data_IF_780126484763
#
_entry.id   IF_780126484763
#
_cell.length_a   1.000
_cell.length_b   1.000
_cell.length_c   1.000
_cell.angle_alpha   90.00
_cell.angle_beta   90.00
_cell.angle_gamma   90.00
#
_symmetry.space_group_name_H-M   'P 1'
#
loop_
_entity.id
_entity.type
_entity.pdbx_description
1 polymer ?
#
# COMPACT_ATOMS: atom_id res chain seq x y z
N UNK A 1 36.86 61.72 13.54
CA UNK A 1 38.32 61.88 13.45
C UNK A 1 39.55 60.63 13.61
N UNK A 2 40.80 60.21 13.04
CA UNK A 2 40.44 60.41 11.53
C UNK A 2 41.39 58.81 11.19
N UNK A 3 41.56 58.45 10.13
CA UNK A 3 42.13 58.21 9.13
C UNK A 3 43.59 58.33 9.52
N UNK A 4 44.54 57.80 8.68
CA UNK A 4 44.82 56.63 7.53
C UNK A 4 45.94 56.50 7.39
N UNK A 5 46.35 55.23 6.49
CA UNK A 5 47.25 54.83 5.26
C UNK A 5 47.33 53.93 4.70
N UNK A 6 46.83 52.61 3.73
CA UNK A 6 47.33 53.08 2.30
C UNK A 6 48.70 53.37 1.76
N UNK A 7 48.84 52.50 0.72
CA UNK A 7 50.23 52.61 -0.31
C UNK A 7 51.33 51.58 0.00
N UNK A 8 51.61 50.57 -1.08
CA UNK A 8 50.97 50.58 -2.42
C UNK A 8 52.21 49.54 -2.93
N UNK A 9 51.84 48.87 -4.21
CA UNK A 9 53.07 48.27 -4.98
C UNK A 9 53.97 47.12 -5.11
N UNK A 10 54.02 45.98 -5.74
CA UNK A 10 54.35 45.82 -6.97
C UNK A 10 54.84 44.74 -7.53
N UNK A 11 54.75 44.45 -8.79
CA UNK A 11 54.79 43.22 -9.70
C UNK A 11 55.11 41.75 -9.32
N UNK A 12 54.85 40.95 -10.36
CA UNK A 12 54.57 41.22 -11.82
C UNK A 12 54.14 39.49 -12.23
N UNK A 13 53.55 39.01 -13.35
CA UNK A 13 53.90 38.03 -14.46
C UNK A 13 53.35 36.74 -13.91
N UNK A 14 52.50 36.24 -15.00
CA UNK A 14 53.39 35.15 -15.75
C UNK A 14 51.45 34.27 -16.94
N UNK A 15 51.18 35.02 -17.95
CA UNK A 15 51.13 34.60 -19.35
C UNK A 15 51.52 34.19 -20.74
N UNK A 16 51.38 33.05 -21.45
CA UNK A 16 50.74 33.22 -22.04
C UNK A 16 50.62 31.68 -22.65
N UNK A 17 49.05 31.99 -23.43
CA UNK A 17 48.41 30.96 -24.52
C UNK A 17 49.34 30.73 -25.29
N UNK A 18 49.36 29.35 -25.80
CA UNK A 18 49.97 28.38 -26.99
C UNK A 18 48.88 28.24 -28.35
N UNK A 19 48.93 29.04 -29.70
CA UNK A 19 47.80 28.46 -31.09
C UNK A 19 48.55 27.74 -31.46
N UNK A 20 47.53 27.11 -32.42
CA UNK A 20 47.36 26.42 -33.19
C UNK A 20 48.41 25.83 -34.43
N UNK A 21 48.71 24.52 -34.55
CA UNK A 21 49.12 23.54 -35.34
C UNK A 21 49.67 22.38 -35.55
N UNK A 22 49.39 21.58 -36.30
CA UNK A 22 49.69 20.12 -37.07
C UNK A 22 49.10 18.80 -36.86
N UNK A 23 48.39 18.58 -37.82
CA UNK A 23 47.97 17.17 -38.33
C UNK A 23 47.92 15.83 -37.83
N UNK A 24 46.95 15.56 -37.81
CA UNK A 24 46.63 13.62 -38.23
C UNK A 24 47.11 12.80 -37.42
N UNK A 25 46.18 12.36 -36.54
CA UNK A 25 46.25 10.57 -36.69
C UNK A 25 44.86 10.28 -36.58
N UNK A 26 43.80 9.53 -37.36
CA UNK A 26 42.86 9.03 -37.23
C UNK A 26 42.51 7.84 -36.35
N UNK A 27 41.89 8.42 -35.28
CA UNK A 27 41.35 7.07 -34.33
C UNK A 27 40.25 6.42 -34.76
N UNK A 28 39.67 5.57 -35.68
CA UNK A 28 38.25 5.39 -35.70
C UNK A 28 37.24 4.84 -34.62
N UNK A 29 37.13 5.68 -33.61
CA UNK A 29 36.21 5.01 -32.56
C UNK A 29 35.14 4.70 -33.12
N UNK A 30 35.20 3.25 -33.50
CA UNK A 30 33.84 2.63 -33.44
C UNK A 30 32.79 3.30 -32.63
N UNK A 31 31.58 4.07 -32.79
CA UNK A 31 30.19 3.64 -32.19
C UNK A 31 29.83 2.80 -32.70
N UNK A 32 29.72 1.46 -32.28
CA UNK A 32 28.79 0.67 -32.31
C UNK A 32 27.69 0.62 -31.64
N UNK A 33 26.95 1.43 -33.18
CA UNK A 33 25.14 1.73 -33.37
C UNK A 33 24.91 0.22 -32.83
N UNK A 34 24.96 -0.74 -32.04
CA UNK A 34 24.32 -1.48 -31.58
C UNK A 34 22.46 -1.22 -32.12
N UNK A 35 22.21 -1.48 -33.53
CA UNK A 35 21.06 -1.09 -33.90
C UNK A 35 20.24 -2.33 -33.31
N UNK A 36 19.79 -2.42 -31.75
CA UNK A 36 18.78 -2.49 -31.33
C UNK A 36 17.51 -2.75 -32.09
N UNK A 37 16.63 -3.42 -32.81
CA UNK A 37 15.43 -3.70 -33.54
C UNK A 37 14.30 -2.38 -32.77
N UNK A 38 14.53 -1.31 -33.41
CA UNK A 38 13.83 -0.83 -32.83
C UNK A 38 11.99 -0.96 -32.58
N UNK A 39 11.56 -2.09 -33.10
CA UNK A 39 10.33 -3.05 -32.77
C UNK A 39 10.27 -3.95 -31.51
N UNK A 40 11.61 -4.40 -30.95
CA UNK A 40 11.39 -4.77 -30.02
C UNK A 40 12.05 -4.07 -28.66
N UNK A 41 12.05 -2.65 -28.97
CA UNK A 41 12.13 -1.83 -27.20
C UNK A 41 10.56 -1.16 -27.68
N UNK A 42 10.22 -0.99 -28.26
CA UNK A 42 8.63 -0.84 -28.69
C UNK A 42 7.74 -1.70 -28.31
N UNK A 43 8.01 -2.98 -28.22
CA UNK A 43 7.19 -4.03 -27.78
C UNK A 43 7.48 -3.86 -26.18
N UNK A 44 8.22 -4.16 -25.67
CA UNK A 44 8.67 -4.09 -24.19
C UNK A 44 8.12 -2.68 -23.56
N UNK A 45 8.50 -1.73 -24.23
CA UNK A 45 7.49 -0.63 -23.96
C UNK A 45 6.17 -0.73 -23.57
N UNK A 46 5.81 -1.01 -24.67
CA UNK A 46 4.17 -1.05 -24.94
C UNK A 46 3.49 -2.11 -23.62
N UNK A 47 4.27 -3.53 -23.72
CA UNK A 47 4.32 -4.44 -22.38
C UNK A 47 4.60 -4.25 -21.23
N UNK A 48 5.12 -3.02 -20.82
CA UNK A 48 5.55 -2.17 -19.98
C UNK A 48 4.45 -1.12 -19.30
N UNK A 49 4.07 -0.27 -20.16
CA UNK A 49 3.04 0.42 -20.12
C UNK A 49 1.64 -0.66 -19.97
N UNK A 50 1.05 -0.93 -20.95
CA UNK A 50 -0.17 -2.12 -20.35
C UNK A 50 -0.06 -2.69 -19.15
N UNK A 51 1.40 -3.52 -19.15
CA UNK A 51 1.46 -3.54 -17.49
C UNK A 51 1.26 -3.44 -16.16
N UNK A 52 1.67 -2.04 -15.92
CA UNK A 52 1.21 -0.89 -15.32
C UNK A 52 -0.48 -0.53 -15.29
N UNK A 53 -1.02 -0.53 -16.10
CA UNK A 53 -2.02 0.09 -16.28
C UNK A 53 -3.40 -1.31 -15.78
N UNK A 54 -2.57 -2.86 -16.36
CA UNK A 54 -3.72 -3.65 -16.08
C UNK A 54 -3.63 -3.71 -14.18
N UNK A 55 -2.09 -3.96 -13.67
CA UNK A 55 -2.03 -3.38 -11.99
C UNK A 55 -2.58 -2.50 -11.42
N UNK A 56 -2.47 -1.69 -12.10
CA UNK A 56 -3.21 -0.91 -11.46
C UNK A 56 -4.83 -0.67 -11.25
N UNK A 57 -5.34 -1.04 -12.66
CA UNK A 57 -6.93 -1.66 -12.56
C UNK A 57 -6.96 -2.86 -11.51
N UNK A 58 -6.20 -3.91 -11.90
CA UNK A 58 -6.68 -4.68 -10.59
C UNK A 58 -6.49 -4.54 -9.09
N UNK A 59 -5.65 -3.64 -8.64
CA UNK A 59 -5.20 -2.52 -7.65
C UNK A 59 -6.27 -2.41 -7.33
N UNK A 60 -6.55 -1.22 -8.11
CA UNK A 60 -8.35 -0.44 -7.76
C UNK A 60 -9.55 -1.67 -7.60
N UNK A 61 -9.57 -2.61 -8.28
CA UNK A 61 -11.08 -3.64 -8.02
C UNK A 61 -10.17 -4.18 -6.83
N UNK A 62 -9.47 -4.24 -6.55
CA UNK A 62 -8.84 -5.27 -4.69
C UNK A 62 -9.12 -4.31 -4.02
N UNK A 63 -9.29 -2.79 -4.28
CA UNK A 63 -9.39 -1.76 -3.02
C UNK A 63 -11.20 -1.38 -3.30
N UNK A 64 -12.26 -1.82 -4.00
CA UNK A 64 -13.28 -1.59 -4.40
C UNK A 64 -13.59 -2.79 -3.26
N UNK A 65 -13.30 -3.84 -3.71
CA UNK A 65 -13.32 -4.92 -3.11
C UNK A 65 -13.81 -5.24 -1.50
N UNK A 66 -12.38 -4.89 -1.19
CA UNK A 66 -12.24 -4.66 0.32
C UNK A 66 -12.52 -3.54 1.36
N UNK A 67 -13.65 -2.29 0.26
CA UNK A 67 -14.07 -1.26 0.65
C UNK A 67 -15.19 -2.22 1.11
N UNK A 68 -16.06 -2.70 -0.15
CA UNK A 68 -17.35 -3.64 0.26
C UNK A 68 -16.88 -4.33 1.32
N UNK A 69 -15.92 -5.22 1.72
CA UNK A 69 -16.00 -6.27 2.31
C UNK A 69 -16.02 -5.53 3.94
N UNK A 70 -15.05 -4.53 4.38
CA UNK A 70 -14.72 -3.43 5.22
C UNK A 70 -16.50 -2.85 5.46
N UNK A 71 -16.77 -2.47 4.82
CA UNK A 71 -18.64 -1.72 4.58
C UNK A 71 -19.36 -3.12 5.62
N UNK A 72 -19.61 -4.29 4.77
CA UNK A 72 -20.25 -5.02 5.36
C UNK A 72 -20.16 -5.81 6.53
N UNK A 73 -18.28 -5.53 7.02
CA UNK A 73 -18.45 -5.93 7.86
C UNK A 73 -18.10 -5.10 9.34
N UNK A 74 -18.40 -3.82 8.83
CA UNK A 74 -19.34 -2.92 9.33
C UNK A 74 -20.79 -3.03 9.45
N UNK A 75 -21.19 -2.83 8.78
CA UNK A 75 -22.72 -3.33 9.21
C UNK A 75 -23.03 -4.28 9.96
N UNK A 76 -22.91 -5.21 9.96
CA UNK A 76 -22.97 -6.85 10.35
C UNK A 76 -22.42 -6.17 12.16
N UNK A 77 -21.99 -5.28 12.68
CA UNK A 77 -21.87 -5.18 13.92
C UNK A 77 -22.77 -4.41 14.25
N UNK A 78 -24.15 -3.92 14.49
CA UNK A 78 -24.65 -3.55 14.63
C UNK A 78 -25.47 -4.05 16.09
N UNK A 79 -25.52 -5.30 15.51
CA UNK A 79 -26.12 -6.76 16.16
C UNK A 79 -24.95 -7.06 17.39
N UNK A 80 -23.81 -6.23 17.44
CA UNK A 80 -22.83 -6.74 18.87
C UNK A 80 -22.68 -5.61 20.04
N UNK A 81 -22.41 -6.08 20.89
CA UNK A 81 -22.76 -5.21 22.66
C UNK A 81 -21.88 -4.16 22.23
N UNK A 82 -20.61 -4.47 21.22
CA UNK A 82 -19.57 -3.28 21.32
C UNK A 82 -19.67 -2.60 19.80
N UNK A 83 -20.73 -2.00 19.48
CA UNK A 83 -21.45 -1.74 18.15
C UNK A 83 -20.23 -0.91 17.66
N UNK A 84 -20.67 0.54 18.58
CA UNK A 84 -19.85 1.27 18.42
C UNK A 84 -17.78 1.21 17.96
N UNK A 85 -17.65 0.43 18.84
CA UNK A 85 -15.92 -0.04 18.88
C UNK A 85 -16.01 -0.75 17.06
N UNK A 86 -16.43 -1.77 17.20
CA UNK A 86 -16.26 -2.07 15.76
C UNK A 86 -16.78 -1.89 14.25
N UNK A 87 -17.54 -1.11 14.57
CA UNK A 87 -18.54 0.11 13.40
C UNK A 87 -17.22 0.94 13.03
N UNK A 88 -16.64 1.91 13.75
CA UNK A 88 -15.36 2.47 13.45
C UNK A 88 -14.25 2.02 12.99
N UNK A 89 -14.15 0.64 14.21
CA UNK A 89 -13.18 -0.40 13.56
C UNK A 89 -12.68 -0.74 11.93
N UNK A 90 -13.74 -1.25 11.31
CA UNK A 90 -14.13 -1.34 9.86
C UNK A 90 -14.24 -0.20 9.28
N UNK A 91 -14.87 0.95 9.73
CA UNK A 91 -15.72 1.82 8.98
C UNK A 91 -14.53 2.98 8.48
N UNK A 92 -13.37 2.74 9.27
CA UNK A 92 -12.19 3.73 8.44
C UNK A 92 -11.49 3.03 7.54
N UNK A 93 -11.77 2.17 7.48
CA UNK A 93 -10.50 1.08 6.28
C UNK A 93 -11.88 1.05 5.13
N UNK A 94 -12.93 0.70 5.57
CA UNK A 94 -13.83 0.80 4.41
C UNK A 94 -13.94 1.98 3.92
N UNK A 95 -13.73 3.16 4.57
CA UNK A 95 -13.78 4.61 3.40
C UNK A 95 -12.43 4.63 3.09
N UNK A 96 -11.43 4.51 3.49
CA UNK A 96 -9.63 4.43 2.90
C UNK A 96 -9.37 3.62 1.74
N UNK A 97 -10.11 2.80 1.59
CA UNK A 97 -10.43 1.71 0.29
C UNK A 97 -11.27 2.12 -0.73
N UNK A 98 -12.22 2.84 0.02
CA UNK A 98 -12.89 3.07 -1.37
C UNK A 98 -12.41 4.29 -1.88
N UNK A 99 -11.74 5.49 -1.27
CA UNK A 99 -11.06 6.49 -1.66
C UNK A 99 -9.82 5.86 -2.94
N UNK A 100 -8.83 4.72 -2.12
CA UNK A 100 -8.09 4.00 -3.05
C UNK A 100 -9.15 3.40 -4.23
N UNK A 101 -10.12 3.35 -4.32
CA UNK A 101 -10.29 2.38 -5.60
C UNK A 101 -11.19 3.77 -6.63
N UNK A 102 -11.13 4.67 -5.91
CA UNK A 102 -11.94 5.90 -6.63
C UNK A 102 -10.66 6.78 -7.23
N UNK A 103 -9.58 7.02 -6.33
CA UNK A 103 -8.56 7.69 -7.27
C UNK A 103 -7.02 7.11 -5.82
N UNK A 104 -6.75 6.46 -6.55
CA UNK A 104 -5.23 5.81 -6.22
C UNK A 104 -3.78 6.67 -5.18
N UNK A 105 -3.78 8.16 -6.12
CA UNK A 105 -3.11 8.79 -5.61
C UNK A 105 -2.99 9.30 -4.17
N UNK A 106 -4.68 9.17 -3.43
CA UNK A 106 -4.73 9.90 -1.99
C UNK A 106 -3.88 8.99 -1.06
N UNK A 107 -3.23 8.13 -1.45
CA UNK A 107 -2.25 7.47 -0.29
C UNK A 107 -1.10 8.60 -0.23
N UNK A 108 -0.69 9.50 -0.90
CA UNK A 108 -0.40 10.41 -0.67
C UNK A 108 -0.68 11.82 -0.36
N UNK A 109 -1.53 11.78 0.17
CA UNK A 109 -2.13 12.50 1.10
C UNK A 109 -1.89 12.76 2.75
N UNK A 110 -1.08 14.02 2.93
CA UNK A 110 -0.94 13.65 4.35
C UNK A 110 -2.00 13.26 5.71
N UNK A 111 -3.33 13.49 4.93
CA UNK A 111 -4.08 13.03 6.09
C UNK A 111 -5.06 11.79 5.69
N UNK A 112 -4.78 11.12 4.44
CA UNK A 112 -4.83 9.88 4.54
C UNK A 112 -3.68 8.85 4.69
N UNK A 113 -2.18 9.78 5.20
CA UNK A 113 -1.79 8.89 5.93
C UNK A 113 -1.38 8.35 7.28
N UNK A 114 -2.31 9.66 8.05
CA UNK A 114 -2.48 10.38 9.38
C UNK A 114 -3.19 9.36 10.21
N UNK A 115 -4.58 9.29 9.14
CA UNK A 115 -5.53 8.35 9.34
C UNK A 115 -5.45 6.75 9.47
N UNK A 116 -4.79 6.54 8.43
CA UNK A 116 -4.22 5.14 8.07
C UNK A 116 -3.31 4.81 9.14
N UNK A 117 -2.25 5.43 9.27
CA UNK A 117 -1.29 5.24 10.65
C UNK A 117 -1.52 4.99 12.01
N UNK A 118 -2.52 5.94 12.81
CA UNK A 118 -3.28 5.98 13.63
C UNK A 118 -4.37 5.00 14.01
N UNK A 119 -5.20 4.48 12.72
CA UNK A 119 -5.76 3.20 12.84
C UNK A 119 -5.09 2.12 13.13
N UNK A 120 -4.12 2.00 12.18
CA UNK A 120 -3.13 0.79 12.32
C UNK A 120 -2.44 0.75 13.97
N UNK A 121 -1.84 1.88 14.34
CA UNK A 121 -1.68 1.89 15.61
C UNK A 121 -2.81 1.18 16.82
N UNK A 122 -3.74 1.97 16.51
CA UNK A 122 -5.30 1.13 17.41
C UNK A 122 -5.39 -0.31 17.22
N UNK A 123 -5.58 -0.47 15.81
CA UNK A 123 -5.30 -1.48 15.66
C UNK A 123 -4.44 -2.89 16.41
N UNK A 124 -3.10 -2.65 16.50
CA UNK A 124 -2.34 -2.68 17.05
C UNK A 124 -2.42 -3.19 18.43
N UNK A 125 -2.62 -2.10 18.89
CA UNK A 125 -3.39 -1.86 20.76
C UNK A 125 -4.14 -3.28 20.88
N UNK A 126 -5.33 -3.05 20.70
CA UNK A 126 -6.40 -4.04 20.42
C UNK A 126 -5.92 -5.87 19.91
N UNK A 127 -5.63 -5.45 18.82
CA UNK A 127 -4.77 -6.71 18.44
C UNK A 127 -4.21 -7.78 19.66
N UNK A 128 -3.29 -6.78 20.34
CA UNK A 128 -2.61 -7.67 21.71
C UNK A 128 -3.17 -8.00 22.44
N UNK A 129 -4.45 -6.71 23.04
CA UNK A 129 -5.24 -7.57 24.11
C UNK A 129 -6.71 -8.34 23.52
N UNK A 130 -6.88 -8.37 22.63
CA UNK A 130 -7.38 -9.88 22.07
C UNK A 130 -6.77 -10.97 21.95
N UNK A 131 -5.61 -10.62 21.67
CA UNK A 131 -4.92 -12.02 21.20
C UNK A 131 -4.54 -12.60 22.59
N UNK A 132 -4.00 -11.57 23.64
CA UNK A 132 -3.44 -12.09 25.03
C UNK A 132 -4.97 -12.66 25.81
N UNK A 133 -6.16 -12.12 25.71
CA UNK A 133 -7.39 -13.18 25.89
C UNK A 133 -7.13 -14.61 25.33
N UNK A 134 -7.23 -14.25 24.03
CA UNK A 134 -7.57 -15.55 23.29
C UNK A 134 -6.09 -16.50 23.88
N UNK A 135 -4.75 -15.74 23.73
CA UNK A 135 -4.34 -17.56 24.39
C UNK A 135 -4.43 -17.32 25.82
N UNK A 136 -4.28 -16.92 26.93
CA UNK A 136 -4.91 -17.31 28.20
C UNK A 136 -5.99 -18.46 28.29
N UNK A 137 -7.03 -17.95 27.07
CA UNK A 137 -8.33 -18.61 27.49
C UNK A 137 -8.65 -20.43 26.42
N UNK A 138 -7.02 -20.19 25.82
CA UNK A 138 -6.83 -21.12 24.97
C UNK A 138 -7.60 -22.03 24.13
N UNK A 139 -7.99 -21.23 23.34
CA UNK A 139 -9.25 -20.75 22.22
C UNK A 139 -8.81 -21.31 20.94
N UNK A 140 -9.40 -23.01 20.64
CA UNK A 140 -9.05 -23.49 19.68
C UNK A 140 -10.21 -23.06 18.35
N UNK A 141 -11.26 -22.71 18.25
CA UNK A 141 -11.66 -22.31 17.67
C UNK A 141 -11.85 -21.20 16.62
N UNK A 142 -10.66 -21.07 15.85
CA UNK A 142 -10.66 -19.95 15.17
C UNK A 142 -11.49 -19.04 14.62
N UNK A 143 -12.72 -19.39 13.78
CA UNK A 143 -14.08 -19.07 13.51
C UNK A 143 -15.48 -19.17 14.20
N UNK A 144 -15.19 -20.07 14.64
CA UNK A 144 -16.31 -20.36 15.73
C UNK A 144 -16.57 -19.59 16.86
N UNK A 145 -16.00 -18.96 17.50
CA UNK A 145 -15.62 -18.18 18.74
C UNK A 145 -15.11 -16.18 17.96
N UNK A 146 -16.81 -15.79 18.31
CA UNK A 146 -16.73 -14.36 18.27
C UNK A 146 -15.43 -13.59 18.40
N UNK A 147 -14.38 -13.41 19.32
CA UNK A 147 -13.38 -13.07 20.08
C UNK A 147 -11.97 -13.55 18.64
N UNK A 148 -12.09 -14.51 18.30
CA UNK A 148 -11.43 -14.91 17.16
C UNK A 148 -11.74 -14.40 15.57
N UNK A 149 -13.09 -14.53 15.68
CA UNK A 149 -13.25 -13.21 14.60
C UNK A 149 -12.79 -12.26 14.01
N UNK A 150 -13.15 -11.41 15.60
CA UNK A 150 -12.37 -10.05 15.73
C UNK A 150 -11.20 -9.90 15.74
N UNK A 151 -10.30 -11.40 16.13
CA UNK A 151 -8.73 -11.10 15.94
C UNK A 151 -8.53 -11.01 14.69
N UNK A 152 -9.19 -12.14 13.63
CA UNK A 152 -9.15 -12.15 12.36
C UNK A 152 -9.13 -10.88 11.79
N UNK A 153 -10.50 -10.30 11.65
CA UNK A 153 -10.69 -8.70 11.47
C UNK A 153 -9.67 -7.63 11.97
N UNK A 154 -9.28 -8.01 12.82
CA UNK A 154 -8.13 -6.67 13.71
C UNK A 154 -6.95 -7.32 12.43
N UNK A 155 -6.67 -8.39 12.52
CA UNK A 155 -5.51 -8.55 11.79
C UNK A 155 -5.59 -7.73 9.89
N UNK A 156 -6.68 -8.57 9.58
CA UNK A 156 -6.89 -8.48 7.79
C UNK A 156 -7.01 -6.62 7.73
N UNK A 157 -7.10 -5.80 9.06
CA UNK A 157 -7.45 -4.77 8.92
C UNK A 157 -6.02 -3.77 8.87
N UNK A 158 -5.09 -4.71 9.21
CA UNK A 158 -3.81 -3.89 9.33
C UNK A 158 -3.01 -4.68 8.64
N UNK A 159 -3.00 -5.41 8.24
CA UNK A 159 -2.38 -5.84 7.27
C UNK A 159 -2.75 -5.46 5.59
N UNK A 160 -4.36 -5.01 5.12
CA UNK A 160 -4.43 -4.47 4.26
C UNK A 160 -4.17 -2.96 4.37
N UNK A 161 -3.80 -2.52 5.52
CA UNK A 161 -3.76 -1.17 5.58
C UNK A 161 -2.53 -0.87 5.48
N UNK A 162 -1.43 -1.48 5.51
CA UNK A 162 0.03 -1.53 5.38
C UNK A 162 0.30 -2.01 4.08
N UNK A 163 -0.17 -2.57 3.13
CA UNK A 163 0.14 -3.26 1.58
C UNK A 163 -0.63 -1.94 0.93
N UNK A 164 -1.67 -1.44 1.76
CA UNK A 164 -2.12 0.09 0.96
C UNK A 164 -0.76 1.77 0.93
N UNK A 165 -0.70 1.28 2.22
CA UNK A 165 0.50 2.47 2.65
C UNK A 165 1.67 2.66 1.16
N UNK A 166 1.93 3.73 1.13
CA UNK A 166 2.95 4.36 -0.06
C UNK A 166 2.75 3.60 -1.66
N UNK A 167 1.11 3.04 -1.50
CA UNK A 167 0.88 2.59 -3.32
C UNK A 167 1.14 3.56 -4.38
N UNK A 168 0.89 5.08 -3.64
CA UNK A 168 0.84 6.47 -4.73
C UNK A 168 1.98 6.79 -4.88
N UNK A 169 3.25 6.29 -4.45
CA UNK A 169 4.69 6.74 -4.41
C UNK A 169 5.35 5.85 -5.69
N UNK A 170 5.15 4.90 -6.49
CA UNK A 170 5.23 4.18 -7.48
C UNK A 170 4.19 3.46 -8.24
N UNK A 171 4.70 2.47 -9.39
CA UNK A 171 3.53 2.36 -9.94
C UNK A 171 3.44 0.55 -8.88
N UNK A 172 2.29 0.34 -8.67
CA UNK A 172 1.77 -0.68 -7.82
C UNK A 172 2.75 -2.23 -8.73
N UNK A 173 3.41 -2.30 -7.73
CA UNK A 173 4.29 -3.60 -8.32
C UNK A 173 3.52 -5.29 -8.49
N UNK A 174 3.72 -6.05 -9.40
CA UNK A 174 3.61 -6.93 -9.10
C UNK A 174 3.30 -8.26 -8.01
N UNK A 175 4.39 -7.78 -7.11
CA UNK A 175 4.23 -8.81 -5.65
C UNK A 175 3.42 -8.33 -4.50
N UNK A 176 2.98 -6.69 -4.89
CA UNK A 176 1.98 -6.37 -3.99
C UNK A 176 0.32 -6.61 -4.50
N UNK A 177 0.22 -6.37 -6.13
CA UNK A 177 -0.80 -7.09 -6.78
C UNK A 177 -1.61 -8.08 -6.55
N UNK A 178 -0.10 -9.03 -6.51
CA UNK A 178 -0.54 -10.95 -5.99
C UNK A 178 -0.76 -10.87 -4.80
N UNK A 179 -0.09 -10.17 -3.76
CA UNK A 179 -0.88 -10.19 -2.37
C UNK A 179 -1.94 -9.41 -2.60
N UNK A 180 -2.59 -8.69 -2.92
CA UNK A 180 -3.67 -7.65 -2.74
C UNK A 180 -4.80 -8.88 -3.46
N UNK A 181 -4.46 -9.58 -4.33
CA UNK A 181 -5.51 -10.60 -5.20
C UNK A 181 -5.38 -11.67 -4.03
N UNK A 182 -4.92 -12.05 -2.99
CA UNK A 182 -4.68 -13.06 -2.23
C UNK A 182 -5.13 -13.03 -1.03
N UNK A 183 -5.29 -11.82 -0.55
CA UNK A 183 -5.34 -11.28 0.65
C UNK A 183 -7.70 -10.94 0.60
N UNK A 184 -7.32 -10.32 -0.63
CA UNK A 184 -8.99 -10.01 -0.95
C UNK A 184 -10.10 -10.80 -1.06
N UNK A 185 -9.49 -11.75 -1.85
CA UNK A 185 -10.12 -13.16 -1.90
C UNK A 185 -10.45 -14.19 -0.41
N UNK A 186 -9.47 -14.31 0.22
CA UNK A 186 -9.98 -14.96 1.50
C UNK A 186 -11.02 -14.48 2.33
N UNK A 187 -11.44 -13.54 2.43
CA UNK A 187 -12.64 -13.22 3.32
C UNK A 187 -13.95 -13.57 2.60
N UNK A 188 -13.92 -13.38 1.10
CA UNK A 188 -14.91 -13.65 0.38
C UNK A 188 -14.91 -15.21 0.39
N UNK A 189 -13.83 -16.02 0.20
CA UNK A 189 -14.24 -17.56 0.31
C UNK A 189 -14.53 -17.91 1.41
N UNK A 190 -13.87 -17.40 2.82
CA UNK A 190 -14.20 -17.75 4.08
C UNK A 190 -15.74 -17.54 4.40
N UNK A 191 -16.10 -16.63 3.34
CA UNK A 191 -17.84 -16.16 3.99
C UNK A 191 -18.75 -16.98 3.46
N UNK A 192 -18.20 -17.42 1.96
CA UNK A 192 -19.14 -18.11 0.80
C UNK A 192 -19.09 -19.53 1.99
N UNK A 193 -17.96 -20.24 2.45
CA UNK A 193 -17.72 -21.49 2.83
C UNK A 193 -18.79 -21.66 4.12
N UNK A 194 -18.87 -20.16 4.86
CA UNK A 194 -19.76 -20.55 5.97
C UNK A 194 -20.95 -20.28 5.94
N UNK A 195 -21.51 -19.38 4.75
CA UNK A 195 -22.81 -19.19 4.04
C UNK A 195 -23.32 -20.76 3.35
N UNK A 196 -22.75 -21.70 2.86
CA UNK A 196 -22.77 -22.66 2.31
C UNK A 196 -22.70 -24.24 3.67
N UNK A 197 -21.99 -24.17 4.32
CA UNK A 197 -21.52 -24.83 5.72
C UNK A 197 -22.76 -24.37 7.30
N UNK A 198 -24.11 -24.28 7.28
CA UNK A 198 -24.68 -23.47 8.32
C UNK A 198 -24.47 -24.10 9.84
N UNK A 199 -23.76 -25.59 9.75
CA UNK A 199 -23.47 -26.64 10.31
C UNK A 199 -22.34 -25.46 11.61
N UNK A 200 -21.57 -25.07 10.83
CA UNK A 200 -20.11 -24.22 11.43
C UNK A 200 -21.08 -22.97 12.39
N UNK A 201 -21.98 -21.99 11.77
CA UNK A 201 -23.08 -21.68 12.05
C UNK A 201 -23.75 -21.60 13.42
N UNK A 202 -24.12 -22.82 13.79
CA UNK A 202 -25.11 -23.06 14.45
C UNK A 202 -24.96 -22.62 15.98
N UNK A 203 -23.76 -23.14 16.65
CA UNK A 203 -22.94 -22.71 17.99
C UNK A 203 -22.82 -21.46 17.91
N UNK A 204 -23.05 -20.13 16.97
CA UNK A 204 -23.09 -18.61 16.68
C UNK A 204 -23.73 -18.29 18.11
N UNK A 205 -23.38 -17.51 18.78
CA UNK A 205 -24.60 -16.54 19.34
C UNK A 205 -25.55 -15.91 18.83
N UNK A 206 -26.86 -15.59 19.47
CA UNK A 206 -28.19 -15.19 18.75
C UNK A 206 -27.73 -14.04 17.82
N UNK A 207 -27.15 -13.51 18.64
CA UNK A 207 -27.22 -11.45 17.69
C UNK A 207 -26.15 -11.97 16.77
N UNK A 208 -25.26 -13.08 16.26
CA UNK A 208 -24.84 -12.98 14.62
C UNK A 208 -25.61 -13.78 13.81
N UNK A 209 -26.23 -14.38 14.40
CA UNK A 209 -27.36 -15.18 13.27
C UNK A 209 -28.52 -13.99 12.66
N UNK A 210 -28.87 -13.27 12.82
CA UNK A 210 -29.40 -12.31 12.24
C UNK A 210 -28.78 -11.22 11.78
N UNK A 211 -27.53 -11.38 10.69
CA UNK A 211 -26.51 -10.85 10.70
C UNK A 211 -26.55 -11.12 9.10
N UNK A 212 -27.19 -12.30 8.44
CA UNK A 212 -26.74 -12.93 7.31
C UNK A 212 -27.96 -12.61 6.01
#
# INVERSE_FOLDING_TARGET
>A
MNQTNMDDSEKANYSPIPTSDSAGTLEKGRLDVSCGRPQTRMALQLNTYTATTWMLVVWRACNGMMALFFGLATYVQINDPDAALWMVGYGIPAFLCALIGLKPHVTEMLAWRRVADLHIMLCTGMLLIIGWKLYRQNTTGLFQEEEAREFGGVVLTILWLLLCRHSGRSAVGKLRVSAAILVTLFPFVCWFYFHVHEELRANWPSHCKTAL
#
